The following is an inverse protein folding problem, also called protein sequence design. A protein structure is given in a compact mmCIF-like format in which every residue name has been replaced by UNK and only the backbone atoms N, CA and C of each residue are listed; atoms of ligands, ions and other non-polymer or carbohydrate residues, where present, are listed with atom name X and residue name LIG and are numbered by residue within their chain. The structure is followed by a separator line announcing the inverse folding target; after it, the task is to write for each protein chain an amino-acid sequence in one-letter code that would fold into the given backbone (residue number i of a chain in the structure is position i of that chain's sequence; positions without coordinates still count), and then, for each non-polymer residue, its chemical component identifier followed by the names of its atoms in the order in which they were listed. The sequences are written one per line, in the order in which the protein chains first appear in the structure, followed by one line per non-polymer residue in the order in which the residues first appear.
data_IF_239233062351
#
_entry.id   IF_239233062351
#
_cell.length_a   1.000
_cell.length_b   1.000
_cell.length_c   1.000
_cell.angle_alpha   90.00
_cell.angle_beta   90.00
_cell.angle_gamma   90.00
#
_symmetry.space_group_name_H-M   'P 1'
#
loop_
_entity.id
_entity.type
_entity.pdbx_description
1 polymer ?
#
# COMPACT_ATOMS: atom_id res chain seq x y z
N UNK A 1 24.99 -21.06 -18.80
CA UNK A 1 24.34 -19.55 -17.71
C UNK A 1 25.14 -19.65 -16.66
N UNK A 2 25.42 -21.00 -15.23
CA UNK A 2 25.69 -20.41 -14.26
C UNK A 2 27.23 -19.64 -14.58
N UNK A 3 28.06 -20.15 -15.22
CA UNK A 3 29.81 -20.07 -15.65
C UNK A 3 29.59 -18.51 -16.45
N UNK A 4 28.39 -17.65 -17.30
CA UNK A 4 28.25 -16.64 -17.62
C UNK A 4 27.66 -15.66 -16.62
N UNK A 5 27.11 -15.90 -15.93
CA UNK A 5 26.30 -15.09 -14.54
C UNK A 5 27.74 -15.24 -13.65
N UNK A 6 28.72 -15.58 -13.39
CA UNK A 6 29.75 -16.01 -12.94
C UNK A 6 30.82 -14.82 -13.67
N UNK A 7 31.31 -15.18 -14.86
CA UNK A 7 31.87 -14.08 -15.64
C UNK A 7 31.70 -12.46 -15.72
N UNK A 8 29.96 -12.28 -15.79
CA UNK A 8 29.48 -11.17 -15.70
C UNK A 8 29.89 -10.79 -13.87
N UNK A 9 29.47 -11.22 -13.17
CA UNK A 9 29.84 -10.83 -11.26
C UNK A 9 31.24 -10.23 -11.52
N UNK A 10 32.00 -11.03 -11.75
CA UNK A 10 33.47 -10.98 -11.77
C UNK A 10 33.91 -10.40 -12.41
N UNK A 11 33.67 -9.74 -14.01
CA UNK A 11 34.19 -8.44 -14.55
C UNK A 11 33.97 -7.42 -13.28
N UNK A 12 32.38 -7.07 -13.11
CA UNK A 12 31.77 -6.28 -12.26
C UNK A 12 32.62 -5.70 -11.16
N UNK A 13 32.83 -6.99 -10.21
CA UNK A 13 33.75 -7.24 -8.95
C UNK A 13 35.46 -6.64 -9.31
N UNK A 14 35.40 -6.98 -10.77
CA UNK A 14 36.94 -6.55 -10.68
C UNK A 14 37.07 -4.74 -11.08
N UNK A 15 36.08 -4.46 -11.55
CA UNK A 15 35.94 -2.97 -11.78
C UNK A 15 35.94 -1.86 -10.71
N UNK A 16 34.94 -2.69 -10.13
CA UNK A 16 34.55 -1.92 -8.19
C UNK A 16 35.98 -1.87 -7.76
N UNK A 17 36.79 -3.08 -7.48
CA UNK A 17 38.27 -2.99 -6.95
C UNK A 17 39.02 -1.54 -7.72
N UNK A 18 39.07 -1.68 -8.94
CA UNK A 18 39.67 -0.98 -9.74
C UNK A 18 39.59 0.76 -9.71
N UNK A 19 38.10 0.84 -9.04
CA UNK A 19 37.54 2.48 -8.71
C UNK A 19 37.62 2.48 -6.96
N UNK A 20 37.75 1.20 -6.33
CA UNK A 20 37.84 1.50 -4.57
C UNK A 20 39.80 1.85 -4.44
N UNK A 21 40.50 1.02 -5.23
CA UNK A 21 41.84 0.88 -4.81
C UNK A 21 42.68 2.04 -5.69
N UNK A 22 42.26 2.75 -6.37
CA UNK A 22 42.87 3.51 -7.11
C UNK A 22 43.07 5.07 -6.17
N UNK A 23 44.10 5.66 -5.64
CA UNK A 23 44.35 6.25 -4.48
C UNK A 23 43.55 7.84 -4.90
N UNK A 24 43.93 8.00 -6.80
CA UNK A 24 44.41 9.19 -7.09
C UNK A 24 42.79 10.27 -7.42
N UNK A 25 41.77 8.95 -7.52
CA UNK A 25 40.44 9.55 -8.15
C UNK A 25 38.87 8.98 -7.54
N UNK A 26 38.92 8.18 -6.11
CA UNK A 26 38.04 7.89 -5.69
C UNK A 26 37.45 8.73 -4.94
N UNK A 27 36.31 9.35 -5.08
CA UNK A 27 35.28 10.05 -4.09
C UNK A 27 34.93 9.74 -2.72
N UNK A 28 34.97 8.15 -2.56
CA UNK A 28 34.55 7.26 -1.56
C UNK A 28 35.29 7.51 -0.50
N UNK A 29 35.09 7.96 0.55
CA UNK A 29 35.85 7.82 2.14
C UNK A 29 36.84 6.49 2.32
N UNK A 30 38.17 6.58 2.66
CA UNK A 30 39.02 5.36 3.19
C UNK A 30 38.52 4.78 4.41
N UNK A 31 37.79 3.02 4.03
CA UNK A 31 37.39 2.25 5.22
C UNK A 31 35.74 2.76 4.84
N UNK A 32 35.07 3.28 3.95
CA UNK A 32 33.37 3.31 3.17
C UNK A 32 33.24 2.45 2.33
N UNK A 33 34.09 1.86 1.14
CA UNK A 33 33.66 1.39 0.44
C UNK A 33 32.66 0.04 0.30
N UNK A 34 32.52 -0.36 1.61
CA UNK A 34 31.82 -2.12 1.35
C UNK A 34 30.42 -1.49 1.69
N UNK A 35 29.95 -0.09 2.25
CA UNK A 35 28.84 0.68 2.43
C UNK A 35 27.99 0.69 0.82
N UNK A 36 28.83 1.35 -0.09
CA UNK A 36 28.28 1.71 -1.30
C UNK A 36 28.64 0.11 -2.66
N UNK A 37 29.10 -0.67 -2.29
CA UNK A 37 29.20 -1.76 -3.04
C UNK A 37 27.72 -2.33 -3.46
N UNK A 38 27.19 -2.83 -2.77
CA UNK A 38 25.90 -3.36 -2.91
C UNK A 38 24.77 -2.24 -4.22
N UNK A 39 25.46 -0.84 -4.09
CA UNK A 39 24.66 0.37 -4.81
C UNK A 39 25.21 0.04 -6.15
N UNK A 40 26.73 -0.10 -6.50
CA UNK A 40 27.50 -0.02 -7.96
C UNK A 40 26.83 -1.35 -8.06
N UNK A 41 27.19 -2.91 -7.81
CA UNK A 41 26.81 -3.77 -7.91
C UNK A 41 25.37 -3.84 -8.73
N UNK A 42 24.27 -3.24 -7.90
CA UNK A 42 22.93 -3.09 -8.31
C UNK A 42 22.86 -2.34 -9.83
N UNK A 43 23.56 -0.68 -9.84
CA UNK A 43 23.90 -0.26 -10.98
C UNK A 43 23.99 -0.96 -12.15
N UNK A 44 24.96 -1.77 -12.15
CA UNK A 44 25.91 -3.01 -13.29
C UNK A 44 24.39 -3.82 -13.78
N UNK A 45 23.50 -4.19 -12.56
CA UNK A 45 22.91 -5.02 -12.79
C UNK A 45 21.43 -4.82 -13.75
N UNK A 46 21.26 -3.70 -13.22
CA UNK A 46 19.80 -2.77 -13.66
C UNK A 46 20.62 -2.38 -15.53
N UNK A 47 21.58 -2.33 -15.75
CA UNK A 47 22.38 -2.23 -17.19
C UNK A 47 22.18 -3.24 -17.66
N UNK A 48 22.13 -4.57 -17.24
CA UNK A 48 22.37 -5.21 -18.04
C UNK A 48 20.75 -6.03 -18.24
N UNK A 49 19.59 -5.71 -17.14
CA UNK A 49 18.66 -5.76 -17.80
C UNK A 49 18.01 -4.51 -18.41
N UNK A 50 18.06 -3.53 -18.78
CA UNK A 50 18.17 -2.82 -19.84
C UNK A 50 18.48 -3.15 -20.95
N UNK A 51 19.68 -4.04 -21.18
CA UNK A 51 20.16 -4.49 -22.23
C UNK A 51 19.39 -5.56 -22.85
N UNK A 52 18.92 -6.15 -21.88
CA UNK A 52 18.12 -7.08 -22.36
C UNK A 52 16.87 -7.16 -22.22
N UNK A 53 16.07 -6.38 -21.78
CA UNK A 53 14.83 -6.29 -21.97
C UNK A 53 13.85 -6.35 -23.24
N UNK A 54 14.48 -5.46 -24.13
CA UNK A 54 14.35 -5.24 -25.50
C UNK A 54 14.49 -6.70 -26.45
N UNK A 55 15.17 -7.18 -26.21
CA UNK A 55 15.82 -8.42 -26.93
C UNK A 55 15.24 -9.53 -26.43
N UNK A 56 13.84 -9.32 -25.41
CA UNK A 56 13.08 -10.58 -24.97
C UNK A 56 12.23 -10.73 -26.44
N UNK A 57 12.03 -9.38 -26.79
CA UNK A 57 11.05 -9.50 -28.10
C UNK A 57 11.56 -9.66 -29.26
N UNK A 58 12.83 -9.31 -29.57
CA UNK A 58 13.29 -9.40 -30.88
C UNK A 58 14.45 -10.80 -31.35
N UNK A 59 15.11 -11.59 -30.11
CA UNK A 59 16.17 -12.26 -30.09
C UNK A 59 15.64 -13.98 -29.10
N UNK A 60 14.22 -13.23 -28.60
CA UNK A 60 13.92 -14.33 -28.04
C UNK A 60 13.55 -14.57 -26.36
N UNK A 61 12.56 -15.59 -25.35
CA UNK A 61 12.42 -15.25 -24.05
C UNK A 61 13.46 -15.55 -23.16
N UNK A 62 15.02 -15.85 -23.61
CA UNK A 62 15.84 -16.48 -22.98
C UNK A 62 16.56 -15.13 -22.09
N UNK A 63 15.99 -14.11 -22.53
CA UNK A 63 16.95 -12.60 -22.01
C UNK A 63 16.13 -12.70 -21.05
N UNK A 64 15.04 -13.05 -20.51
CA UNK A 64 14.11 -12.51 -19.52
C UNK A 64 15.09 -13.04 -18.30
N UNK A 65 15.63 -14.26 -18.36
CA UNK A 65 16.44 -14.99 -16.93
C UNK A 65 17.83 -13.62 -17.06
N UNK A 66 17.87 -12.88 -17.52
CA UNK A 66 18.80 -11.66 -17.38
C UNK A 66 18.11 -10.08 -16.82
N UNK A 67 16.79 -10.01 -16.59
CA UNK A 67 15.66 -8.75 -16.52
C UNK A 67 15.99 -8.83 -15.04
N UNK A 68 15.29 -7.82 -14.25
CA UNK A 68 15.57 -7.79 -13.26
C UNK A 68 16.66 -8.63 -11.73
N UNK A 69 17.69 -8.51 -12.34
CA UNK A 69 19.02 -9.27 -11.47
C UNK A 69 18.84 -8.48 -10.52
N UNK A 70 19.09 -6.67 -10.55
CA UNK A 70 19.91 -6.07 -9.69
C UNK A 70 18.20 -6.06 -8.47
N UNK A 71 17.60 -6.82 -8.15
CA UNK A 71 16.49 -7.00 -7.48
C UNK A 71 17.22 -8.17 -6.59
N UNK A 72 18.43 -8.75 -7.05
CA UNK A 72 18.68 -9.58 -6.12
C UNK A 72 19.88 -9.03 -5.20
N UNK A 73 19.99 -7.84 -5.38
CA UNK A 73 20.97 -7.18 -4.32
C UNK A 73 20.26 -6.79 -2.97
N UNK A 74 21.68 -6.08 -2.15
CA UNK A 74 21.44 -5.94 -0.48
C UNK A 74 20.55 -4.69 -0.93
N UNK A 75 19.97 -4.43 0.37
CA UNK A 75 18.91 -3.42 0.86
C UNK A 75 19.37 -2.38 0.34
N UNK A 76 18.61 -1.11 -0.49
CA UNK A 76 18.73 -0.17 -0.82
C UNK A 76 18.99 0.88 0.74
N UNK A 77 19.91 1.76 0.56
CA UNK A 77 20.45 2.28 1.88
C UNK A 77 19.37 3.70 2.18
N UNK A 78 19.42 3.88 3.13
CA UNK A 78 17.92 5.54 3.70
C UNK A 78 18.64 6.01 5.06
N UNK A 79 18.26 6.87 5.05
CA UNK A 79 18.64 8.08 6.22
C UNK A 79 17.51 7.99 7.14
N UNK A 80 17.79 8.27 8.46
CA UNK A 80 16.73 8.86 9.53
C UNK A 80 16.27 9.82 8.51
N UNK A 81 16.30 10.74 8.24
CA UNK A 81 15.75 12.29 7.82
C UNK A 81 15.29 11.71 6.58
N UNK A 82 15.39 11.08 5.63
CA UNK A 82 14.75 10.77 4.22
C UNK A 82 13.37 10.14 5.06
N UNK A 83 12.84 9.11 5.63
CA UNK A 83 12.38 8.73 6.10
C UNK A 83 11.04 9.56 7.05
N UNK A 84 11.80 10.44 7.47
CA UNK A 84 10.83 11.49 8.29
C UNK A 84 10.75 12.37 6.94
N UNK A 85 11.19 13.09 6.58
CA UNK A 85 10.70 13.82 5.38
C UNK A 85 9.73 13.21 4.23
N UNK A 86 9.76 11.81 4.19
CA UNK A 86 9.03 11.04 2.95
C UNK A 86 7.52 10.42 3.54
N UNK A 87 7.93 10.80 4.97
CA UNK A 87 6.18 10.52 5.70
C UNK A 87 5.89 11.45 6.33
N UNK A 88 6.44 12.74 6.57
CA UNK A 88 6.11 13.99 6.69
C UNK A 88 4.93 14.62 5.55
N UNK A 89 6.08 14.41 4.15
CA UNK A 89 5.49 14.40 2.81
C UNK A 89 3.74 14.07 2.56
N UNK A 90 4.03 12.39 2.93
CA UNK A 90 2.95 11.64 2.48
C UNK A 90 1.67 12.09 3.83
N UNK A 91 2.01 12.73 4.72
CA UNK A 91 0.66 12.58 5.52
C UNK A 91 0.13 14.06 6.13
N UNK A 92 1.08 15.03 5.48
CA UNK A 92 0.77 16.28 5.40
C UNK A 92 -0.61 16.69 4.66
N UNK A 93 -1.18 18.29 4.56
CA UNK A 93 -2.10 18.57 3.91
C UNK A 93 -1.37 19.28 2.52
N UNK A 94 -0.02 19.15 2.08
CA UNK A 94 0.16 19.86 1.71
C UNK A 94 1.34 18.91 0.70
N UNK A 95 2.06 19.24 -0.35
CA UNK A 95 2.63 18.72 -1.03
C UNK A 95 3.98 20.06 -1.95
N UNK A 96 5.01 19.79 -1.53
CA UNK A 96 5.84 21.24 -2.22
C UNK A 96 5.23 22.09 -1.52
N UNK A 97 4.80 22.79 -0.66
CA UNK A 97 4.00 24.15 -0.41
C UNK A 97 2.49 24.57 -0.83
N UNK A 98 2.49 23.36 -1.75
CA UNK A 98 1.17 23.83 -2.28
C UNK A 98 -0.36 22.37 -1.40
N UNK A 99 -1.38 23.34 -1.31
CA UNK A 99 -2.48 22.26 -0.78
C UNK A 99 -2.99 21.01 -1.45
N UNK A 100 -3.05 19.87 -0.98
CA UNK A 100 -3.49 18.96 -1.50
C UNK A 100 -5.29 19.33 -2.00
N UNK A 101 -5.11 19.17 -3.29
CA UNK A 101 -6.73 19.68 -3.60
C UNK A 101 -6.62 18.81 -4.60
N UNK A 102 -7.67 18.42 -5.03
CA UNK A 102 -8.25 17.58 -6.20
C UNK A 102 -9.47 19.00 -7.17
N UNK A 103 -9.87 18.95 -8.27
CA UNK A 103 -10.85 19.78 -8.61
C UNK A 103 -12.61 19.02 -8.38
N UNK A 104 -13.21 20.07 -7.36
CA UNK A 104 -14.00 19.65 -6.40
C UNK A 104 -15.41 19.04 -7.60
N UNK A 105 -15.65 19.85 -8.93
CA UNK A 105 -16.12 19.72 -9.94
C UNK A 105 -16.32 17.92 -10.61
N UNK A 106 -14.73 17.96 -11.00
CA UNK A 106 -14.70 16.30 -11.71
C UNK A 106 -13.99 15.84 -10.81
N UNK A 107 -14.26 15.95 -9.12
CA UNK A 107 -14.11 15.07 -8.13
C UNK A 107 -15.91 14.29 -8.06
N UNK A 108 -16.83 15.40 -7.67
CA UNK A 108 -18.19 14.96 -7.55
C UNK A 108 -18.61 14.08 -8.89
N UNK A 109 -18.65 14.98 -9.72
CA UNK A 109 -18.91 14.42 -11.08
C UNK A 109 -18.83 12.52 -11.13
N UNK A 110 -17.53 12.89 -10.91
CA UNK A 110 -16.74 11.47 -11.18
C UNK A 110 -17.26 10.47 -10.03
N UNK A 111 -17.11 10.98 -8.69
CA UNK A 111 -17.89 10.05 -7.73
C UNK A 111 -19.31 9.91 -7.62
N UNK A 112 -19.94 10.89 -8.04
CA UNK A 112 -21.47 10.32 -8.73
C UNK A 112 -21.65 8.87 -8.96
N UNK A 113 -21.03 9.15 -10.38
CA UNK A 113 -21.12 8.53 -11.59
C UNK A 113 -20.90 6.75 -11.18
N UNK A 114 -19.19 6.83 -10.81
CA UNK A 114 -18.95 5.40 -9.92
C UNK A 114 -19.86 5.13 -9.29
N UNK A 115 -20.34 5.88 -7.60
CA UNK A 115 -21.17 5.53 -7.21
C UNK A 115 -22.95 4.96 -7.54
N UNK A 116 -23.18 5.49 -8.37
CA UNK A 116 -24.46 5.06 -9.10
C UNK A 116 -24.82 4.24 -9.65
N UNK A 117 -23.44 3.49 -10.17
CA UNK A 117 -22.94 2.49 -11.01
C UNK A 117 -22.48 1.22 -9.92
N UNK A 118 -21.94 1.35 -9.02
CA UNK A 118 -21.45 0.61 -8.06
C UNK A 118 -22.78 0.45 -7.02
N UNK A 119 -23.51 -1.08 -7.74
CA UNK A 119 -24.65 -1.50 -7.35
C UNK A 119 -24.50 -2.25 -5.78
N UNK A 120 -25.61 -2.06 -5.28
CA UNK A 120 -25.70 -2.47 -3.82
C UNK A 120 -26.28 -3.82 -4.18
N UNK A 121 -25.75 -5.13 -3.13
CA UNK A 121 -26.11 -6.34 -3.77
C UNK A 121 -27.88 -5.56 -2.59
N UNK A 122 -28.90 -6.65 -3.15
CA UNK A 122 -30.17 -6.61 -1.77
C UNK A 122 -29.86 -6.97 -0.45
N UNK A 123 -30.32 -5.99 0.45
CA UNK A 123 -29.83 -6.11 1.73
C UNK A 123 -30.31 -7.85 2.71
N UNK A 124 -30.37 -8.23 2.09
CA UNK A 124 -30.99 -9.77 2.47
C UNK A 124 -29.90 -11.10 2.34
N UNK A 125 -29.47 -11.06 3.94
CA UNK A 125 -28.43 -11.83 4.40
C UNK A 125 -26.86 -11.23 4.75
N UNK A 126 -26.48 -9.91 4.83
CA UNK A 126 -25.96 -9.47 5.40
C UNK A 126 -25.83 -9.40 6.96
N UNK A 127 -24.54 -9.69 7.26
CA UNK A 127 -23.65 -9.45 8.52
C UNK A 127 -23.80 -8.26 8.89
N UNK A 128 -24.38 -7.83 11.05
CA UNK A 128 -24.49 -6.84 11.12
C UNK A 128 -23.03 -6.20 10.99
N UNK A 129 -22.64 -4.90 11.52
CA UNK A 129 -21.39 -4.17 11.87
C UNK A 129 -20.73 -5.47 12.64
N UNK A 130 -21.23 -5.65 14.26
CA UNK A 130 -20.99 -6.35 15.35
C UNK A 130 -20.79 -7.77 14.46
N UNK A 131 -21.34 -8.12 13.73
CA UNK A 131 -21.38 -9.69 13.64
C UNK A 131 -20.47 -9.87 12.69
N UNK A 132 -20.47 -8.92 11.58
CA UNK A 132 -18.77 -9.32 10.80
C UNK A 132 -17.49 -8.86 11.70
N UNK A 133 -17.49 -8.05 12.31
CA UNK A 133 -15.92 -7.24 12.91
C UNK A 133 -15.78 -9.07 14.19
N UNK A 134 -16.96 -9.92 14.74
CA UNK A 134 -16.92 -11.06 15.50
C UNK A 134 -16.25 -11.73 14.57
N UNK A 135 -16.08 -11.98 12.91
CA UNK A 135 -16.09 -13.01 12.17
C UNK A 135 -14.72 -12.91 11.69
N UNK A 136 -13.43 -12.92 12.41
CA UNK A 136 -12.45 -12.90 11.44
C UNK A 136 -11.63 -13.62 10.54
N UNK A 137 -12.82 -14.56 10.31
CA UNK A 137 -12.52 -15.44 9.34
C UNK A 137 -12.56 -14.63 7.37
N UNK A 138 -13.14 -13.50 7.69
CA UNK A 138 -14.17 -12.57 6.63
C UNK A 138 -13.05 -11.53 6.00
N UNK A 139 -11.91 -11.01 7.32
CA UNK A 139 -11.35 -9.53 7.39
C UNK A 139 -10.23 -9.92 7.96
N UNK A 140 -9.75 -11.18 8.73
CA UNK A 140 -8.14 -11.28 9.14
C UNK A 140 -7.01 -11.81 8.10
N UNK A 141 -6.38 -10.96 7.85
CA UNK A 141 -5.15 -10.97 7.18
C UNK A 141 -3.59 -11.27 7.68
N UNK A 142 -2.99 -11.74 6.94
CA UNK A 142 -1.22 -12.28 7.37
C UNK A 142 -0.55 -10.89 8.17
N UNK A 143 -1.13 -9.54 8.07
CA UNK A 143 0.23 -8.31 8.40
C UNK A 143 -0.85 -7.65 9.25
N UNK A 144 -0.22 -6.52 9.95
CA UNK A 144 -0.61 -5.17 10.30
C UNK A 144 -1.60 -5.33 11.69
N UNK A 145 -1.30 -6.17 12.33
CA UNK A 145 -1.78 -6.31 14.10
C UNK A 145 -0.96 -6.51 15.13
N UNK A 146 -1.45 -5.92 16.61
CA UNK A 146 -0.32 -6.36 17.64
C UNK A 146 0.23 -7.68 17.67
N UNK A 147 1.35 -7.99 17.94
CA UNK A 147 1.99 -8.98 18.27
C UNK A 147 0.96 -9.80 18.92
N UNK A 148 0.61 -10.79 18.85
CA UNK A 148 -0.49 -12.22 19.51
C UNK A 148 0.41 -13.31 19.87
N UNK A 149 0.27 -14.02 21.20
CA UNK A 149 0.91 -15.72 21.20
C UNK A 149 -0.34 -16.65 20.78
N UNK A 150 0.36 -17.71 20.28
CA UNK A 150 -0.94 -18.79 19.83
C UNK A 150 0.08 -19.94 20.14
N UNK A 151 -0.19 -20.57 20.78
CA UNK A 151 0.37 -22.06 20.64
C UNK A 151 1.94 -21.59 20.76
N UNK A 152 2.37 -20.63 21.68
CA UNK A 152 4.04 -20.40 22.13
C UNK A 152 4.73 -19.76 21.00
N UNK A 153 4.17 -19.68 19.66
CA UNK A 153 4.18 -18.71 18.59
C UNK A 153 3.76 -17.23 18.64
N UNK A 154 4.77 -16.57 18.04
CA UNK A 154 4.10 -14.93 18.06
C UNK A 154 4.03 -14.53 16.73
N UNK A 155 2.77 -14.08 16.47
CA UNK A 155 2.57 -13.66 14.98
C UNK A 155 1.79 -12.79 15.36
N UNK A 156 2.46 -11.72 14.12
CA UNK A 156 2.03 -9.88 14.31
C UNK A 156 0.69 -10.13 12.80
N UNK A 157 -0.29 -10.91 12.71
CA UNK A 157 -1.24 -11.27 11.71
C UNK A 157 -2.45 -11.06 12.57
N UNK A 158 -3.41 -10.37 12.07
CA UNK A 158 -4.95 -10.29 12.01
C UNK A 158 -5.53 -10.98 12.53
N UNK A 159 -5.69 -11.94 11.93
CA UNK A 159 -6.66 -13.00 12.37
C UNK A 159 -5.43 -13.80 13.70
N UNK A 160 -4.61 -13.74 13.97
CA UNK A 160 -3.77 -14.54 15.25
C UNK A 160 -4.33 -13.48 16.81
N UNK A 161 -4.34 -11.85 16.51
CA UNK A 161 -4.80 -11.34 17.06
C UNK A 161 -5.97 -11.27 17.46
N UNK A 162 -7.04 -11.25 16.53
CA UNK A 162 -8.18 -11.59 16.60
C UNK A 162 -8.63 -13.04 16.91
N UNK A 163 -8.19 -14.21 16.96
CA UNK A 163 -8.03 -15.89 17.56
C UNK A 163 -7.76 -15.39 19.54
N UNK A 164 -6.70 -14.87 19.39
CA UNK A 164 -5.87 -14.64 20.53
C UNK A 164 -6.71 -13.49 21.64
N UNK A 165 -7.66 -12.89 21.24
CA UNK A 165 -8.38 -12.08 21.93
C UNK A 165 -10.52 -13.02 21.60
N UNK A 166 -10.47 -14.19 21.60
CA UNK A 166 -11.44 -14.53 21.14
C UNK A 166 -11.54 -15.67 23.05
N UNK A 167 -12.77 -15.23 23.57
CA UNK A 167 -13.28 -16.04 24.67
C UNK A 167 -12.91 -17.36 24.84
N UNK A 168 -12.44 -18.15 23.75
CA UNK A 168 -11.92 -19.36 23.60
C UNK A 168 -10.74 -19.66 24.30
N UNK A 169 -9.76 -18.78 24.79
CA UNK A 169 -8.49 -18.61 25.53
C UNK A 169 -9.29 -18.87 27.13
N UNK A 170 -10.32 -19.00 27.41
CA UNK A 170 -10.88 -18.82 28.91
C UNK A 170 -12.71 -19.70 28.82
N UNK A 171 -12.14 -20.76 29.09
CA UNK A 171 -13.42 -21.70 29.42
C UNK A 171 -15.09 -21.13 29.50
N UNK A 172 -15.80 -21.69 28.33
CA UNK A 172 -17.44 -20.71 28.06
C UNK A 172 -17.48 -19.65 27.35
N UNK A 173 -17.10 -19.87 26.29
CA UNK A 173 -17.53 -18.23 25.04
C UNK A 173 -18.87 -18.29 25.37
N UNK A 174 -19.78 -17.26 25.90
CA UNK A 174 -20.44 -15.79 25.74
C UNK A 174 -20.46 -15.23 24.33
N UNK A 175 -20.61 -15.69 23.28
CA UNK A 175 -20.86 -15.35 21.66
C UNK A 175 -21.27 -14.04 21.89
N UNK A 176 -22.47 -13.61 22.41
CA UNK A 176 -23.24 -12.55 22.81
C UNK A 176 -22.62 -11.39 23.27
N UNK A 177 -21.56 -11.65 24.19
CA UNK A 177 -20.39 -10.80 24.88
C UNK A 177 -19.64 -10.60 23.95
N UNK A 178 -19.06 -11.30 22.82
CA UNK A 178 -17.48 -10.79 22.01
C UNK A 178 -18.05 -9.56 21.35
N UNK A 179 -16.89 -8.88 21.64
CA UNK A 179 -16.51 -7.50 21.19
C UNK A 179 -15.52 -7.52 20.44
N UNK A 180 -15.08 -8.06 19.34
CA UNK A 180 -13.48 -7.77 19.03
C UNK A 180 -13.26 -6.09 18.23
N UNK A 181 -14.60 -5.69 18.04
CA UNK A 181 -14.29 -3.98 17.52
C UNK A 181 -13.74 -3.37 18.75
N UNK A 182 -14.28 -3.43 19.83
CA UNK A 182 -13.89 -2.84 20.97
C UNK A 182 -12.57 -3.02 21.81
N UNK A 183 -12.69 -4.28 21.87
CA UNK A 183 -11.08 -4.84 21.84
C UNK A 183 -10.08 -4.21 20.84
N UNK A 184 -10.27 -3.75 19.60
CA UNK A 184 -9.34 -3.56 18.46
C UNK A 184 -9.24 -1.85 19.05
N UNK A 185 -10.27 -1.21 19.51
CA UNK A 185 -10.01 0.31 20.12
C UNK A 185 -9.30 0.44 20.98
N UNK A 186 -9.46 -0.34 22.05
CA UNK A 186 -8.50 -0.45 23.26
C UNK A 186 -7.19 -0.55 22.80
N UNK A 187 -6.72 -1.57 21.90
CA UNK A 187 -5.20 -2.14 21.66
C UNK A 187 -4.62 -1.41 21.00
N UNK A 188 -5.34 -0.79 19.59
CA UNK A 188 -3.97 -0.12 18.39
C UNK A 188 -4.57 0.93 17.91
N UNK A 189 -5.04 2.32 18.58
CA UNK A 189 -5.41 3.11 18.13
C UNK A 189 -5.22 3.67 16.68
N UNK A 190 -3.63 3.52 16.89
CA UNK A 190 -2.65 4.63 15.72
C UNK A 190 -2.43 3.75 14.87
N UNK A 191 -2.03 4.37 13.46
CA UNK A 191 -1.25 3.95 12.71
C UNK A 191 0.04 4.22 12.51
N UNK A 192 0.72 3.03 12.07
CA UNK A 192 2.20 2.97 12.59
C UNK A 192 3.25 2.85 11.33
N UNK A 193 4.28 3.92 10.89
CA UNK A 193 4.79 3.53 9.70
C UNK A 193 5.95 2.71 9.82
N UNK A 194 6.64 1.15 9.29
CA UNK A 194 6.88 0.48 8.88
C UNK A 194 8.04 0.77 7.31
N UNK A 195 9.37 0.27 7.23
CA UNK A 195 10.03 0.29 6.29
C UNK A 195 9.64 -0.87 5.90
N UNK A 196 9.42 -0.99 4.09
CA UNK A 196 9.47 -2.39 3.26
C UNK A 196 10.97 -1.82 2.85
N UNK A 197 11.71 -2.50 3.19
CA UNK A 197 12.69 -3.28 2.88
C UNK A 197 13.30 -3.71 1.30
N UNK A 198 13.09 -3.50 0.27
CA UNK A 198 13.42 -4.26 -1.00
C UNK A 198 14.60 -3.22 -1.75
N UNK A 199 15.01 -4.29 -2.31
CA UNK A 199 16.13 -4.39 -3.10
C UNK A 199 16.70 -2.83 -4.12
N UNK A 200 15.36 -2.47 -4.30
CA UNK A 200 15.28 -1.35 -5.52
C UNK A 200 15.13 0.39 -4.66
N UNK A 201 14.84 0.04 -3.83
CA UNK A 201 14.05 0.92 -2.75
C UNK A 201 13.21 0.93 -1.73
N UNK A 202 13.53 1.51 -0.90
CA UNK A 202 12.55 0.80 1.07
C UNK A 202 11.82 2.14 0.82
N UNK A 203 10.32 1.63 0.85
CA UNK A 203 9.48 2.00 1.11
C UNK A 203 8.77 1.88 1.98
N UNK A 204 7.97 3.27 2.90
CA UNK A 204 7.50 3.35 3.81
C UNK A 204 6.19 2.41 3.42
N UNK A 205 5.70 1.88 4.64
CA UNK A 205 4.04 1.33 4.98
C UNK A 205 3.70 1.82 5.71
N UNK A 206 2.74 2.57 5.98
CA UNK A 206 1.83 3.36 7.24
C UNK A 206 0.84 2.17 6.79
N UNK A 207 0.79 1.52 8.52
CA UNK A 207 -0.36 0.40 8.85
C UNK A 207 -1.86 1.74 9.34
N UNK A 208 -3.06 0.75 9.11
CA UNK A 208 -4.16 1.48 9.66
C UNK A 208 -3.92 0.66 11.20
N UNK A 209 -4.84 1.24 11.99
CA UNK A 209 -5.03 0.87 13.43
C UNK A 209 -6.27 -0.02 12.82
N UNK A 210 -6.42 -0.63 13.94
CA UNK A 210 -7.50 -2.10 13.62
C UNK A 210 -9.03 -1.90 13.76
N UNK A 211 -9.07 -0.80 14.64
CA UNK A 211 -10.50 -0.31 14.51
C UNK A 211 -10.62 0.13 12.84
N UNK A 212 -9.83 1.13 12.44
CA UNK A 212 -10.15 1.73 11.20
C UNK A 212 -10.33 0.43 10.09
N UNK A 213 -9.42 -0.32 10.06
CA UNK A 213 -9.26 -1.58 9.29
C UNK A 213 -10.41 -1.96 9.05
N UNK A 214 -11.66 -2.54 10.53
CA UNK A 214 -12.42 -2.96 10.69
C UNK A 214 -14.00 -2.33 10.08
N UNK A 215 -13.84 -1.15 10.25
CA UNK A 215 -14.67 -0.14 9.97
C UNK A 215 -14.88 -0.05 8.27
N UNK A 216 -13.48 -0.10 7.57
CA UNK A 216 -13.54 -0.04 5.98
C UNK A 216 -13.54 -1.28 5.28
N UNK A 217 -13.44 -2.50 6.17
CA UNK A 217 -13.94 -3.99 5.38
C UNK A 217 -15.44 -4.25 6.01
N UNK A 218 -15.54 -3.74 6.57
CA UNK A 218 -17.41 -3.66 7.15
C UNK A 218 -18.00 -2.98 5.98
N UNK A 219 -17.55 -1.70 5.31
CA UNK A 219 -18.38 -0.78 4.48
C UNK A 219 -17.67 -1.42 3.14
N UNK A 220 -16.96 -2.04 2.65
CA UNK A 220 -16.78 -2.49 1.94
C UNK A 220 -17.46 -4.13 1.48
N UNK A 221 -17.87 -4.64 2.79
CA UNK A 221 -18.24 -5.94 2.38
C UNK A 221 -20.00 -5.54 2.19
N UNK A 222 -20.35 -4.43 2.58
CA UNK A 222 -21.68 -4.13 2.74
C UNK A 222 -21.89 -3.41 0.51
N UNK A 223 -21.17 -2.84 0.54
CA UNK A 223 -20.89 -2.62 -1.28
C UNK A 223 -20.41 -3.52 -2.03
N UNK A 224 -20.33 -4.51 -1.81
CA UNK A 224 -19.42 -5.66 -2.22
C UNK A 224 -18.48 -5.26 -3.41
N UNK A 225 -18.14 -6.05 -4.33
CA UNK A 225 -17.19 -5.52 -5.50
C UNK A 225 -17.95 -4.00 -6.56
N UNK A 226 -17.08 -3.34 -6.47
CA UNK A 226 -16.60 -2.29 -7.47
C UNK A 226 -16.83 -2.41 -8.55
N UNK A 227 -17.74 -1.53 -9.66
CA UNK A 227 -17.83 -1.73 -10.92
C UNK A 227 -17.45 -0.42 -11.46
N UNK A 228 -15.42 -0.93 -11.20
CA UNK A 228 -14.76 0.31 -11.46
C UNK A 228 -13.67 -0.43 -12.43
N UNK A 229 -13.40 0.62 -13.61
CA UNK A 229 -12.57 -0.17 -14.78
C UNK A 229 -11.18 -0.12 -14.03
N UNK A 230 -10.64 -1.32 -13.71
CA UNK A 230 -9.31 -1.63 -13.12
C UNK A 230 -9.09 -2.93 -13.15
N UNK A 231 -7.97 -3.48 -13.02
CA UNK A 231 -7.31 -4.83 -12.98
C UNK A 231 -7.33 -5.15 -11.25
N UNK A 232 -7.22 -3.71 -10.56
CA UNK A 232 -7.74 -4.54 -8.81
C UNK A 232 -9.13 -4.96 -8.38
N UNK A 233 -9.87 -4.76 -9.63
CA UNK A 233 -11.14 -5.15 -8.86
C UNK A 233 -11.14 -6.77 -10.00
N UNK A 234 -10.72 -6.57 -11.60
CA UNK A 234 -10.87 -7.84 -12.30
C UNK A 234 -9.90 -8.49 -12.70
N UNK A 235 -9.45 -9.47 -12.63
CA UNK A 235 -8.35 -10.67 -13.19
C UNK A 235 -8.05 -10.21 -14.62
N UNK A 236 -9.86 -10.45 -15.34
CA UNK A 236 -10.01 -10.56 -16.83
C UNK A 236 -10.11 -8.92 -17.30
N UNK A 237 -9.75 -7.99 -16.46
CA UNK A 237 -9.64 -6.38 -17.15
C UNK A 237 -8.53 -6.32 -17.70
N UNK A 238 -7.09 -6.45 -17.97
CA UNK A 238 -5.95 -6.52 -18.81
C UNK A 238 -6.30 -7.10 -20.45
N UNK A 239 -6.83 -8.45 -20.18
CA UNK A 239 -7.51 -8.98 -21.27
C UNK A 239 -8.50 -8.67 -21.84
N UNK A 240 -9.23 -7.84 -21.14
CA UNK A 240 -10.20 -7.13 -22.11
C UNK A 240 -9.60 -5.36 -22.99
N UNK A 241 -8.91 -4.65 -22.05
CA UNK A 241 -8.02 -3.87 -22.15
C UNK A 241 -7.64 -3.88 -23.68
N UNK A 242 -7.21 -5.11 -23.87
CA UNK A 242 -5.96 -5.56 -24.92
C UNK A 242 -7.01 -5.67 -26.37
N UNK A 243 -8.31 -5.56 -25.78
CA UNK A 243 -9.04 -5.57 -27.28
C UNK A 243 -9.26 -4.61 -27.82
N UNK A 244 -9.15 -3.83 -27.09
CA UNK A 244 -9.77 -2.32 -27.37
C UNK A 244 -9.02 -1.34 -28.46
N UNK A 245 -9.41 -1.10 -29.77
CA UNK A 245 -8.59 -0.73 -30.83
C UNK A 245 -8.74 1.06 -30.43
N UNK A 246 -8.08 1.81 -30.05
CA UNK A 246 -8.48 2.80 -29.65
C UNK A 246 -7.11 3.74 -30.99
N UNK A 247 -7.53 5.37 -31.35
CA UNK A 247 -6.76 5.55 -32.17
C UNK A 247 -5.58 6.33 -31.28
N UNK A 248 -5.52 6.26 -29.99
CA UNK A 248 -3.82 6.63 -29.45
C UNK A 248 -4.43 5.71 -28.08
N UNK A 249 -3.29 6.23 -27.46
CA UNK A 249 -3.14 5.55 -26.09
C UNK A 249 -2.87 6.61 -25.53
N UNK A 250 -2.50 6.32 -24.34
CA UNK A 250 -2.06 7.17 -23.10
C UNK A 250 -2.06 7.04 -21.41
N UNK A 251 -0.16 7.41 -21.27
CA UNK A 251 -0.21 6.61 -20.21
C UNK A 251 0.56 7.37 -19.02
N UNK A 252 0.10 8.09 -17.94
CA UNK A 252 0.89 8.96 -16.75
C UNK A 252 0.83 8.30 -15.60
N UNK A 253 2.41 8.68 -15.50
CA UNK A 253 3.03 7.83 -14.53
C UNK A 253 3.16 9.05 -13.44
N UNK A 254 2.60 9.00 -11.86
CA UNK A 254 2.10 9.74 -11.16
C UNK A 254 3.20 9.45 -9.98
N UNK A 255 4.28 10.61 -10.28
CA UNK A 255 4.70 10.52 -8.82
C UNK A 255 4.68 11.06 -7.26
N UNK A 256 4.80 10.21 -6.48
CA UNK A 256 4.33 9.81 -5.13
C UNK A 256 2.46 9.57 -5.19
N UNK A 257 1.91 8.88 -6.10
CA UNK A 257 0.62 9.32 -6.09
C UNK A 257 -0.14 9.22 -4.89
N UNK A 258 0.27 8.07 -4.12
CA UNK A 258 -0.12 7.71 -2.33
C UNK A 258 -0.49 9.18 -2.04
N UNK A 259 0.48 10.14 -1.80
CA UNK A 259 0.70 10.89 -1.16
C UNK A 259 0.52 12.43 -1.43
N UNK A 260 -0.60 12.08 -2.54
CA UNK A 260 -0.91 13.26 -2.77
C UNK A 260 -2.69 13.83 -3.07
N UNK A 261 -2.87 12.55 -2.40
CA UNK A 261 -4.74 12.50 -2.42
C UNK A 261 -5.08 13.39 -0.70
N UNK A 262 -6.20 14.13 -1.61
CA UNK A 262 -6.69 14.81 0.25
C UNK A 262 -7.28 14.48 0.78
N UNK A 263 -7.33 15.09 2.24
CA UNK A 263 -8.43 14.13 3.20
C UNK A 263 -9.61 14.05 3.01
N UNK A 264 -10.43 15.17 2.21
CA UNK A 264 -11.96 15.38 2.33
C UNK A 264 -11.77 14.96 0.78
N UNK A 265 -11.38 14.17 0.02
CA UNK A 265 -11.70 13.36 -1.14
C UNK A 265 -11.83 11.72 -0.19
N UNK A 266 -10.94 11.10 0.49
CA UNK A 266 -10.93 10.45 1.23
C UNK A 266 -12.55 10.25 2.33
N UNK A 267 -12.48 11.16 3.13
CA UNK A 267 -13.67 11.26 4.07
C UNK A 267 -14.65 11.23 2.82
N UNK A 268 -14.66 11.82 1.96
CA UNK A 268 -16.21 11.70 0.92
C UNK A 268 -16.36 10.35 0.56
N UNK A 269 -15.19 9.88 0.02
CA UNK A 269 -15.31 8.41 -0.53
C UNK A 269 -16.55 7.42 0.88
N UNK A 270 -15.45 7.39 1.89
CA UNK A 270 -16.20 6.74 3.35
C UNK A 270 -17.66 7.35 3.60
N UNK A 271 -17.68 8.59 3.19
CA UNK A 271 -19.22 9.04 3.66
C UNK A 271 -20.28 8.72 2.25
N UNK A 272 -19.52 8.32 1.32
CA UNK A 272 -20.63 7.93 0.82
C UNK A 272 -20.67 6.13 0.41
N UNK A 273 -20.09 5.42 1.08
CA UNK A 273 -19.83 4.38 1.34
C UNK A 273 -21.11 3.69 2.60
N UNK A 274 -20.76 4.91 3.57
CA UNK A 274 -22.01 4.92 4.63
C UNK A 274 -23.39 5.01 4.14
N UNK A 275 -23.79 5.45 2.84
CA UNK A 275 -24.70 5.64 2.33
C UNK A 275 -26.19 4.09 1.76
N UNK A 276 -25.30 3.05 2.26
CA UNK A 276 -26.24 1.80 1.69
C UNK A 276 -27.27 1.41 3.13
N UNK A 277 -27.10 1.69 4.30
CA UNK A 277 -27.96 1.85 5.45
C UNK A 277 -27.87 2.04 6.86
N UNK A 278 -28.40 2.33 7.45
CA UNK A 278 -28.21 3.33 8.88
C UNK A 278 -26.68 2.16 9.34
N UNK A 279 -26.99 1.15 9.60
CA UNK A 279 -25.74 0.28 10.43
C UNK A 279 -23.94 1.09 9.35
N UNK A 280 -24.56 0.79 8.05
CA UNK A 280 -22.60 1.40 7.13
C UNK A 280 -23.20 3.04 7.72
N UNK A 281 -23.91 4.00 8.09
CA UNK A 281 -23.74 5.18 8.29
C UNK A 281 -23.26 5.47 9.32
N UNK A 282 -24.21 4.39 10.67
CA UNK A 282 -22.71 4.69 11.95
C UNK A 282 -21.51 4.12 11.85
N UNK A 283 -21.28 3.19 10.76
CA UNK A 283 -19.96 2.94 10.84
C UNK A 283 -18.75 3.85 10.08
N UNK A 284 -19.64 4.46 8.95
CA UNK A 284 -18.64 6.41 8.47
C UNK A 284 -18.56 6.83 9.29
N UNK A 285 -19.31 6.94 9.81
CA UNK A 285 -19.40 8.34 10.93
C UNK A 285 -18.21 8.04 11.69
N UNK A 286 -18.51 7.60 12.37
CA UNK A 286 -17.39 6.87 13.31
C UNK A 286 -16.09 6.75 13.03
N UNK A 287 -16.02 6.02 11.44
CA UNK A 287 -14.58 5.77 10.73
C UNK A 287 -13.98 7.46 10.62
N UNK A 288 -14.87 8.44 9.86
CA UNK A 288 -14.75 9.57 9.35
C UNK A 288 -14.40 10.37 10.83
N UNK A 289 -14.55 9.81 11.87
CA UNK A 289 -14.33 11.04 13.33
C UNK A 289 -12.75 10.11 13.63
N UNK A 290 -12.66 9.20 13.28
CA UNK A 290 -11.57 8.72 14.00
C UNK A 290 -10.15 9.20 12.85
N UNK A 291 -10.94 8.96 11.57
CA UNK A 291 -9.82 9.62 10.41
C UNK A 291 -9.27 10.99 10.83
N UNK A 292 -10.69 12.01 11.06
CA UNK A 292 -9.75 13.50 11.84
C UNK A 292 -9.05 13.48 12.84
N UNK A 293 -8.72 12.40 13.56
CA UNK A 293 -7.97 12.02 15.18
C UNK A 293 -7.08 11.80 14.48
N UNK A 294 -6.63 10.63 13.46
CA UNK A 294 -5.76 9.72 13.30
C UNK A 294 -4.62 10.59 13.34
N UNK A 295 -3.57 9.67 13.81
CA UNK A 295 -2.09 10.08 14.12
C UNK A 295 -0.95 8.88 13.65
N UNK A 296 -0.17 9.26 12.65
CA UNK A 296 0.91 8.47 12.48
C UNK A 296 1.77 8.04 13.24
N UNK A 297 2.64 6.99 13.77
CA UNK A 297 3.70 6.93 14.22
C UNK A 297 5.26 6.47 13.74
N UNK A 298 6.36 6.86 14.21
CA UNK A 298 7.66 5.81 13.58
C UNK A 298 8.93 6.39 14.86
N UNK A 299 9.11 5.34 14.87
CA UNK A 299 10.05 6.03 16.49
C UNK A 299 9.68 6.82 17.43
N UNK A 300 10.37 8.35 17.47
CA UNK A 300 9.90 8.72 18.27
C UNK A 300 8.67 10.05 17.59
N UNK A 301 9.04 10.34 16.67
CA UNK A 301 7.96 10.93 15.76
C UNK A 301 6.45 10.66 15.51
N UNK A 302 5.90 11.22 15.99
CA UNK A 302 3.91 11.45 15.25
C UNK A 302 3.39 12.47 15.10
N UNK A 303 2.84 12.00 13.53
CA UNK A 303 2.32 13.40 13.07
C UNK A 303 0.81 13.02 13.03
N UNK A 304 0.22 14.32 12.78
CA UNK A 304 -1.64 14.46 12.80
C UNK A 304 -1.47 14.26 11.32
N UNK A 305 -2.50 13.34 10.83
CA UNK A 305 -2.78 12.91 9.45
C UNK A 305 -3.43 13.83 9.08
N UNK A 306 -3.08 14.64 8.20
CA UNK A 306 -3.90 15.52 6.97
C UNK A 306 -4.00 15.27 5.34
N UNK A 307 -4.41 14.48 4.82
CA UNK A 307 -4.00 13.27 3.74
C UNK A 307 -2.71 12.87 3.36
N UNK A 308 -3.08 11.55 2.15
CA UNK A 308 -2.67 11.22 1.36
C UNK A 308 -3.30 9.43 1.76
N UNK A 309 -3.17 8.62 1.03
CA UNK A 309 -3.69 7.19 1.06
C UNK A 309 -2.63 6.53 2.30
N UNK A 310 -3.45 6.09 3.14
CA UNK A 310 -1.96 4.44 3.86
C UNK A 310 -2.07 3.54 3.08
N UNK A 311 -0.81 2.96 2.91
CA UNK A 311 -0.59 1.42 2.23
C UNK A 311 -1.18 0.47 2.93
N UNK A 312 -1.46 0.37 4.34
CA UNK A 312 -2.53 -0.53 5.05
C UNK A 312 -3.30 -0.52 5.26
N UNK A 313 -4.01 0.57 4.69
CA UNK A 313 -5.83 0.57 4.50
C UNK A 313 -6.12 -0.59 3.81
N UNK A 314 -7.79 -0.75 4.30
CA UNK A 314 -8.11 -2.06 3.55
C UNK A 314 -9.05 -1.20 2.13
N UNK A 315 -8.89 0.24 1.86
CA UNK A 315 -9.90 0.97 0.81
C UNK A 315 -7.92 1.64 -0.04
N UNK A 316 -7.05 1.40 0.43
CA UNK A 316 -5.96 1.83 -0.01
C UNK A 316 -6.24 1.73 -1.73
N UNK A 317 -6.55 0.17 -2.19
CA UNK A 317 -6.53 0.55 -3.37
C UNK A 317 -7.94 1.06 -4.56
N UNK A 318 -8.70 0.60 -3.64
CA UNK A 318 -9.87 1.29 -4.00
C UNK A 318 -9.90 2.96 -3.89
N UNK A 319 -9.23 3.58 -3.49
CA UNK A 319 -9.00 5.08 -3.38
C UNK A 319 -8.22 5.67 -4.45
N UNK A 320 -7.28 4.88 -4.87
CA UNK A 320 -6.40 5.19 -5.43
C UNK A 320 -6.89 4.82 -6.95
N UNK A 321 -7.76 3.94 -7.25
CA UNK A 321 -8.39 3.96 -8.48
C UNK A 321 -9.53 4.77 -8.71
N UNK A 322 -9.95 5.41 -7.88
CA UNK A 322 -11.09 6.31 -7.68
C UNK A 322 -10.52 7.33 -7.78
N UNK A 323 -9.15 8.08 -7.47
CA UNK A 323 -8.64 9.39 -7.52
C UNK A 323 -7.96 9.06 -8.91
N UNK A 324 -7.41 8.33 -9.53
CA UNK A 324 -6.89 8.23 -10.81
C UNK A 324 -8.26 8.66 -11.92
N UNK A 325 -9.30 7.69 -11.54
CA UNK A 325 -10.50 8.36 -12.90
C UNK A 325 -10.69 9.26 -12.20
N UNK A 326 -11.13 9.80 -11.22
CA UNK A 326 -11.64 11.19 -11.12
C UNK A 326 -10.41 12.59 -11.78
N UNK A 327 -9.33 12.23 -11.29
CA UNK A 327 -8.35 12.77 -12.33
C UNK A 327 -8.34 12.88 -13.90
N UNK A 328 -8.53 11.89 -14.02
CA UNK A 328 -8.77 11.60 -15.76
C UNK A 328 -10.20 12.17 -16.72
N UNK A 329 -11.07 12.09 -15.70
CA UNK A 329 -11.78 12.96 -16.02
C UNK A 329 -11.73 14.16 -15.74
N UNK A 330 -11.29 14.94 -15.26
CA UNK A 330 -10.59 15.97 -15.28
C UNK A 330 -9.88 16.77 -16.47
N UNK A 331 -8.68 15.73 -16.94
CA UNK A 331 -8.05 15.80 -18.03
C UNK A 331 -8.79 15.71 -19.02
N UNK A 332 -9.45 14.69 -19.40
CA UNK A 332 -10.14 14.70 -20.40
C UNK A 332 -11.60 15.57 -20.85
#
# INVERSE_FOLDING_TARGET
MSHELSSLLGAVMRRWKKYTHSASGSWIPVGEADLYLNDYVRHHLKQVSAYCFPRIFSDGPMYMLFTHLHALTGKCPYTKEQIVGDIDSWVSGSIHGRPKKFDSSATKYGLDRIFSDWKHPEPFGFLSFREYSNDFLRWGTSGGAPKSEIAGSKYRTKWAWAYANLPVARKGVDWEKLDLYSAACSAHPQATAALKEEPQKTREIISTSLPSYLCQCYLLYRWGKPHIPSPAVSATWVARFETIHANWYGCLDGDRFDHCVPLNFIMEVVDRLGNADEDCRKVADAEIEDLRRLRVEWGHHSWKWKGGVLSGWRLTSILGTLASLCSAWHIL
#
